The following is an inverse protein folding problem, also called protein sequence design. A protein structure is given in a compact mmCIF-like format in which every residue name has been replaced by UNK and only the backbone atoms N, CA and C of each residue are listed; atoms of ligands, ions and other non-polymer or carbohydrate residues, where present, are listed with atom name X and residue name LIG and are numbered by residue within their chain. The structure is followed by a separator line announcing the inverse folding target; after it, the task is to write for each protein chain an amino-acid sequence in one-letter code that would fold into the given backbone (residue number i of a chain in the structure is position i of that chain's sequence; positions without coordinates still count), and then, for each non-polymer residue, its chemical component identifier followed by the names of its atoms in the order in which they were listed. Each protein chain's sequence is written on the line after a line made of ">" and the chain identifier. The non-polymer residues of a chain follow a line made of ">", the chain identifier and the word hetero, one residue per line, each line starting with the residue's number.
data_IF_457463720346
#
_entry.id   IF_457463720346
#
_cell.length_a   1.000
_cell.length_b   1.000
_cell.length_c   1.000
_cell.angle_alpha   90.00
_cell.angle_beta   90.00
_cell.angle_gamma   90.00
#
_symmetry.space_group_name_H-M   'P 1'
#
loop_
_entity.id
_entity.type
_entity.pdbx_description
1 polymer ?
#
# COMPACT_ATOMS: atom_id res chain seq x y z
N UNK A 1 6.13 -8.85 8.99
CA UNK A 1 6.93 -7.13 9.53
C UNK A 1 6.77 -7.82 11.00
N UNK A 2 8.37 -6.95 11.71
CA UNK A 2 8.30 -7.19 13.18
C UNK A 2 7.18 -6.57 13.95
N UNK A 3 6.88 -7.46 14.72
CA UNK A 3 5.29 -7.27 15.48
C UNK A 3 5.60 -5.55 16.36
N UNK A 4 6.50 -4.84 16.49
CA UNK A 4 7.06 -3.61 16.82
C UNK A 4 7.23 -2.41 15.69
N UNK A 5 6.85 -2.73 14.67
CA UNK A 5 7.00 -1.59 13.84
C UNK A 5 5.46 -0.93 13.68
N UNK A 6 5.95 0.77 14.58
CA UNK A 6 5.12 1.59 14.42
C UNK A 6 5.38 3.26 13.80
N UNK A 7 4.78 3.86 12.97
CA UNK A 7 5.31 5.07 13.19
C UNK A 7 5.43 5.73 14.24
N UNK A 8 5.69 7.21 14.20
CA UNK A 8 6.38 7.85 15.09
C UNK A 8 4.77 8.30 15.01
N UNK A 9 4.37 8.90 16.65
CA UNK A 9 2.98 8.92 17.35
C UNK A 9 2.56 10.14 16.90
N UNK A 10 1.18 9.94 16.25
CA UNK A 10 0.47 10.95 15.31
C UNK A 10 -1.09 10.96 16.01
N UNK A 11 -1.48 12.22 16.05
CA UNK A 11 -2.95 11.77 16.05
C UNK A 11 -3.62 11.47 14.86
N UNK A 12 -3.15 11.96 13.53
CA UNK A 12 -3.66 11.48 12.47
C UNK A 12 -3.15 9.49 11.92
N UNK A 13 -2.76 9.32 12.84
CA UNK A 13 -1.83 7.65 12.87
C UNK A 13 -2.16 7.27 13.94
N UNK A 14 -3.33 6.74 14.66
CA UNK A 14 -3.14 6.52 15.94
C UNK A 14 -3.25 4.44 16.09
N UNK A 15 -2.99 3.67 16.38
CA UNK A 15 -2.57 2.66 16.36
C UNK A 15 -3.64 1.80 15.88
N UNK A 16 -3.97 1.30 14.90
CA UNK A 16 -4.79 0.71 13.94
C UNK A 16 -4.63 -0.74 13.73
N UNK A 17 -5.73 -1.70 13.66
CA UNK A 17 -5.21 -3.30 12.49
C UNK A 17 -4.64 -3.13 11.37
N UNK A 18 -4.23 -3.58 10.56
CA UNK A 18 -3.98 -3.22 9.32
C UNK A 18 -5.34 -3.03 8.17
N UNK A 19 -6.11 -3.44 8.63
CA UNK A 19 -7.58 -3.42 7.94
C UNK A 19 -8.13 -2.63 8.25
N UNK A 20 -7.94 -1.37 9.26
CA UNK A 20 -8.47 -0.39 9.91
C UNK A 20 -8.06 0.93 8.97
N UNK A 21 -6.56 0.93 8.23
CA UNK A 21 -5.75 1.95 8.45
C UNK A 21 -5.96 3.01 6.98
N UNK A 22 -6.66 2.16 6.11
CA UNK A 22 -6.91 3.05 4.89
C UNK A 22 -7.98 4.04 5.25
N UNK A 23 -9.02 3.51 5.80
CA UNK A 23 -10.09 4.50 6.23
C UNK A 23 -9.63 5.54 7.33
N UNK A 24 -8.98 5.03 8.45
CA UNK A 24 -8.73 5.47 9.72
C UNK A 24 -7.82 6.32 9.76
N UNK A 25 -6.85 6.44 9.33
CA UNK A 25 -5.47 7.47 9.20
C UNK A 25 -6.12 8.50 7.95
N UNK A 26 -5.50 9.86 9.07
CA UNK A 26 -5.85 10.39 8.18
C UNK A 26 -4.84 11.50 7.38
N UNK A 27 -4.83 12.18 6.16
CA UNK A 27 -3.82 12.91 5.91
C UNK A 27 -4.05 14.20 6.13
N UNK A 28 -2.65 14.78 6.44
CA UNK A 28 -2.99 16.46 6.71
C UNK A 28 -4.01 17.27 6.03
N UNK A 29 -4.11 17.30 4.81
CA UNK A 29 -4.36 17.93 4.03
C UNK A 29 -6.15 16.95 2.79
N UNK A 30 -7.05 16.54 3.96
CA UNK A 30 -8.01 15.71 3.37
C UNK A 30 -8.64 16.94 2.43
N UNK A 31 -9.18 16.80 1.21
CA UNK A 31 -9.99 17.93 0.27
C UNK A 31 -11.27 17.66 1.05
N UNK A 32 -11.88 18.49 1.47
CA UNK A 32 -13.29 18.72 1.86
C UNK A 32 -14.09 17.87 1.44
N UNK A 33 -14.86 16.99 2.20
CA UNK A 33 -15.59 16.46 1.59
C UNK A 33 -16.96 17.25 0.54
N UNK A 34 -17.56 16.91 -0.68
CA UNK A 34 -17.93 17.42 -2.25
C UNK A 34 -19.38 17.51 -0.83
N UNK A 35 -20.07 18.85 -0.51
CA UNK A 35 -20.88 19.33 0.21
C UNK A 35 -22.39 19.00 0.22
N UNK A 36 -22.29 17.46 -1.14
CA UNK A 36 -23.51 17.21 -1.54
C UNK A 36 -23.72 15.27 -0.88
N UNK A 37 -22.11 14.90 -0.47
CA UNK A 37 -22.12 13.80 -0.36
C UNK A 37 -22.12 13.33 1.29
N UNK A 38 -23.18 12.65 2.10
CA UNK A 38 -22.81 12.72 3.77
C UNK A 38 -21.61 12.23 4.03
N UNK A 39 -21.45 11.64 5.37
CA UNK A 39 -20.09 10.77 5.51
C UNK A 39 -20.53 9.54 5.63
N UNK A 40 -21.92 9.03 5.45
CA UNK A 40 -22.30 7.28 5.04
C UNK A 40 -22.09 7.00 3.93
N UNK A 41 -22.34 8.17 2.78
CA UNK A 41 -22.29 8.16 1.16
C UNK A 41 -20.91 7.66 0.94
N UNK A 42 -20.22 8.58 1.65
CA UNK A 42 -18.58 8.19 1.60
C UNK A 42 -17.66 7.27 1.80
N UNK A 43 -18.26 6.70 2.77
CA UNK A 43 -18.03 4.78 3.71
C UNK A 43 -18.46 3.98 2.81
N UNK A 44 -19.53 4.09 2.17
CA UNK A 44 -20.32 3.73 1.29
C UNK A 44 -19.09 3.37 -0.16
N UNK A 45 -19.19 4.46 -0.55
CA UNK A 45 -18.47 4.65 -1.35
C UNK A 45 -16.74 3.40 -1.17
N UNK A 46 -16.17 3.78 -0.32
CA UNK A 46 -15.09 3.79 -0.09
C UNK A 46 -15.17 2.26 0.28
N UNK A 47 -15.85 1.71 0.97
CA UNK A 47 -16.47 -0.29 1.35
C UNK A 47 -16.52 -0.68 0.20
N UNK A 48 -17.37 -0.19 -0.76
CA UNK A 48 -17.69 -0.89 -1.75
C UNK A 48 -16.46 -1.27 -2.65
N UNK A 49 -15.55 0.18 -2.37
CA UNK A 49 -13.79 -0.09 -3.34
C UNK A 49 -12.72 -1.17 -2.80
N UNK A 50 -13.32 -1.03 -1.03
CA UNK A 50 -12.37 -2.20 -0.76
C UNK A 50 -13.25 -3.54 -0.67
N UNK A 51 -14.01 -3.79 -1.00
CA UNK A 51 -14.99 -5.00 -1.15
C UNK A 51 -15.10 -5.44 -2.72
N UNK A 52 -14.28 -4.42 -3.39
CA UNK A 52 -14.08 -5.03 -4.70
C UNK A 52 -12.73 -6.02 -4.60
N UNK A 53 -11.99 -5.71 -3.15
CA UNK A 53 -10.69 -6.29 -3.40
C UNK A 53 -10.75 -7.69 -2.19
N UNK A 54 -10.15 -8.33 -2.32
CA UNK A 54 -10.12 -9.22 -1.30
C UNK A 54 -9.67 -8.82 0.16
N UNK A 55 -9.96 -9.64 1.23
CA UNK A 55 -9.89 -8.96 2.46
C UNK A 55 -8.24 -9.76 3.07
N UNK A 56 -7.83 -10.00 2.36
CA UNK A 56 -5.80 -10.14 2.71
C UNK A 56 -5.31 -9.25 1.46
N UNK A 57 -6.14 -8.70 0.26
CA UNK A 57 -5.55 -7.72 0.04
C UNK A 57 -5.59 -6.20 0.90
N UNK A 58 -6.89 -5.90 1.45
CA UNK A 58 -7.12 -5.18 2.34
C UNK A 58 -6.32 -4.60 3.12
N UNK A 59 -5.82 -6.15 4.38
CA UNK A 59 -4.53 -6.17 5.16
C UNK A 59 -3.23 -5.94 4.53
N UNK A 60 -3.23 -6.68 2.92
CA UNK A 60 -1.50 -5.84 2.61
C UNK A 60 -1.59 -4.62 2.37
N UNK A 61 -2.54 -3.55 1.97
CA UNK A 61 -2.94 -2.21 1.22
C UNK A 61 -2.64 -1.37 2.93
N UNK A 62 -3.18 -1.93 3.91
CA UNK A 62 -3.30 -1.34 5.05
C UNK A 62 -1.62 -1.60 6.21
N UNK A 63 -1.15 -2.67 5.45
CA UNK A 63 0.72 -2.44 5.81
C UNK A 63 1.51 -2.29 4.92
N UNK A 64 1.28 -2.26 3.73
CA UNK A 64 2.38 -1.26 2.97
C UNK A 64 1.88 0.36 3.17
N UNK A 65 0.77 1.24 3.83
CA UNK A 65 0.14 2.31 4.27
C UNK A 65 1.80 2.49 5.51
N UNK A 66 1.39 1.79 6.35
CA UNK A 66 2.26 1.34 7.63
C UNK A 66 3.51 1.99 7.35
N UNK A 67 4.27 0.58 6.36
CA UNK A 67 5.88 1.05 5.59
C UNK A 67 6.06 2.45 5.30
N UNK A 68 4.66 3.01 4.39
CA UNK A 68 5.03 4.24 3.48
C UNK A 68 5.47 5.43 4.86
N UNK A 69 4.45 5.01 5.66
CA UNK A 69 4.71 6.34 6.92
C UNK A 69 5.95 6.54 7.74
N UNK A 70 6.10 4.69 7.92
CA UNK A 70 7.64 4.88 8.59
C UNK A 70 8.70 4.92 7.94
N UNK A 71 8.52 5.16 6.79
CA UNK A 71 9.70 5.04 5.43
C UNK A 71 9.70 6.91 5.85
N UNK A 72 8.35 7.61 5.90
CA UNK A 72 8.38 9.35 5.67
C UNK A 72 9.03 9.30 7.30
N UNK A 73 8.66 8.94 8.16
CA UNK A 73 9.60 9.07 9.43
C UNK A 73 10.95 9.25 9.66
N UNK A 74 11.28 8.12 9.24
CA UNK A 74 12.43 7.91 9.36
C UNK A 74 13.50 8.23 8.17
N UNK A 75 12.98 9.35 7.67
CA UNK A 75 13.46 10.41 6.77
C UNK A 75 13.16 12.07 6.76
N UNK A 76 12.75 11.71 7.95
CA UNK A 76 12.12 13.41 8.77
C UNK A 76 10.93 14.12 7.61
N UNK A 77 10.12 13.15 6.96
CA UNK A 77 9.56 14.13 5.73
C UNK A 77 8.14 14.47 6.49
N UNK A 78 7.79 15.51 6.51
CA UNK A 78 6.55 16.27 7.10
C UNK A 78 5.40 15.32 6.57
N UNK A 79 4.32 15.46 7.72
CA UNK A 79 2.89 14.86 7.29
C UNK A 79 2.07 15.92 5.66
N UNK A 80 2.51 17.45 5.71
CA UNK A 80 1.86 17.90 4.63
C UNK A 80 2.66 17.38 3.50
N UNK A 81 3.64 17.12 3.08
CA UNK A 81 4.15 16.42 1.78
C UNK A 81 3.97 14.66 1.87
N UNK A 82 3.28 13.87 2.60
CA UNK A 82 3.12 12.89 2.52
C UNK A 82 1.64 12.53 1.39
N UNK A 83 1.18 13.25 1.56
CA UNK A 83 -0.79 13.74 0.87
C UNK A 83 -0.58 15.02 0.07
N UNK A 84 -1.02 15.59 -0.85
CA UNK A 84 -0.43 14.62 -2.33
C UNK A 84 1.02 13.95 -2.38
N UNK A 85 1.33 12.86 -1.83
CA UNK A 85 2.71 12.14 -2.71
C UNK A 85 3.60 12.38 -3.88
N UNK A 86 4.64 12.76 -4.12
CA UNK A 86 5.11 13.18 -5.12
C UNK A 86 5.88 11.87 -6.26
N UNK A 87 5.66 12.14 -7.24
CA UNK A 87 5.86 10.46 -7.95
C UNK A 87 7.74 10.27 -7.28
N UNK A 88 8.78 11.70 -6.94
CA UNK A 88 10.05 11.34 -6.19
C UNK A 88 9.87 10.91 -5.08
N UNK A 89 8.59 10.63 -4.08
CA UNK A 89 8.69 9.76 -2.51
C UNK A 89 8.27 9.05 -3.06
N UNK A 90 7.16 8.54 -3.63
CA UNK A 90 7.15 7.56 -4.14
C UNK A 90 8.11 6.12 -4.68
N UNK A 91 9.00 6.86 -5.91
CA UNK A 91 9.66 6.48 -6.27
C UNK A 91 11.06 6.15 -5.85
N UNK A 92 11.20 7.01 -4.04
CA UNK A 92 12.18 6.61 -3.59
C UNK A 92 11.61 5.78 -2.23
N UNK A 93 10.57 5.89 -1.50
CA UNK A 93 9.75 4.52 -1.64
C UNK A 93 9.76 3.04 -1.79
N UNK A 94 9.82 3.13 -2.73
CA UNK A 94 10.13 1.59 -3.90
C UNK A 94 11.67 1.53 -3.76
N UNK A 95 12.13 2.09 -3.97
CA UNK A 95 13.22 1.47 -3.97
C UNK A 95 13.90 0.97 -2.67
N UNK A 96 13.52 2.24 -1.60
CA UNK A 96 13.56 1.97 -0.34
C UNK A 96 13.53 0.54 0.13
N UNK A 97 12.23 0.10 -0.15
CA UNK A 97 11.81 -1.56 0.33
C UNK A 97 11.85 -2.55 -0.91
N UNK A 98 12.69 -2.13 -1.85
CA UNK A 98 13.32 -3.12 -2.91
C UNK A 98 14.51 -3.99 -2.47
N UNK A 99 14.22 -5.22 -2.91
CA UNK A 99 15.41 -6.21 -2.17
C UNK A 99 15.51 -6.87 -0.77
N UNK A 100 14.53 -5.98 -0.17
CA UNK A 100 13.81 -6.45 1.42
C UNK A 100 12.67 -7.07 1.46
N UNK A 101 12.01 -7.07 0.09
CA UNK A 101 10.23 -7.35 0.23
C UNK A 101 10.17 -8.26 -1.67
N UNK A 102 9.56 -8.97 -1.81
CA UNK A 102 9.15 -9.15 -2.98
C UNK A 102 8.42 -8.09 -3.69
N UNK A 103 8.42 -8.07 -5.12
CA UNK A 103 7.75 -6.93 -6.19
C UNK A 103 6.80 -6.73 -6.32
N UNK A 104 6.23 -8.17 -5.63
CA UNK A 104 4.71 -8.39 -5.74
C UNK A 104 4.52 -7.76 -4.56
N UNK A 105 4.85 -7.86 -3.43
CA UNK A 105 4.38 -6.73 -1.81
C UNK A 105 4.79 -5.94 -2.07
N UNK A 106 5.85 -5.41 -2.68
CA UNK A 106 6.38 -3.67 -3.03
C UNK A 106 5.13 -2.70 -3.83
N UNK A 107 4.88 -3.70 -4.81
CA UNK A 107 3.44 -3.23 -5.39
C UNK A 107 2.26 -2.95 -4.71
N UNK A 108 2.03 -3.92 -3.82
CA UNK A 108 1.03 -3.76 -3.26
C UNK A 108 0.79 -2.80 -1.83
N UNK A 109 2.17 -2.45 -1.65
CA UNK A 109 2.37 -1.30 -0.89
C UNK A 109 2.50 -0.07 -1.65
N UNK A 110 2.80 0.29 -2.38
CA UNK A 110 2.19 1.13 -3.57
C UNK A 110 0.61 1.52 -4.11
N UNK A 111 0.52 0.12 -4.04
CA UNK A 111 -1.04 0.44 -4.41
C UNK A 111 -2.09 0.78 -2.80
N UNK A 112 -1.79 0.16 -2.00
CA UNK A 112 -2.01 0.57 -0.40
C UNK A 112 -2.00 2.34 -0.59
N UNK A 113 -1.39 2.65 -0.56
CA UNK A 113 -1.05 4.35 -0.55
C UNK A 113 -1.34 4.84 -1.17
N UNK A 114 -1.55 4.68 -2.12
CA UNK A 114 -2.63 5.14 -3.98
C UNK A 114 -4.23 4.85 -3.41
N UNK A 115 -4.70 3.78 -2.95
CA UNK A 115 -5.98 3.73 -2.29
C UNK A 115 -6.03 4.90 -0.93
N UNK A 116 -5.34 4.78 -0.15
CA UNK A 116 -5.30 5.90 0.95
C UNK A 116 -5.47 7.17 0.36
N UNK A 117 -4.90 7.41 -0.63
CA UNK A 117 -5.12 8.87 -1.47
C UNK A 117 -6.65 9.03 -1.91
N UNK A 118 -6.98 8.17 -2.93
CA UNK A 118 -8.38 8.20 -3.68
C UNK A 118 -9.07 7.42 -2.23
N UNK A 119 -9.67 7.82 -1.56
CA UNK A 119 -10.37 6.96 -0.24
C UNK A 119 -10.42 8.50 0.40
N UNK A 120 -9.70 9.39 0.82
CA UNK A 120 -8.81 10.56 1.31
C UNK A 120 -9.46 11.75 0.52
N UNK A 121 -9.68 11.31 -0.98
CA UNK A 121 -10.50 12.63 -1.77
C UNK A 121 -8.84 13.05 -2.26
N UNK A 122 -7.57 12.74 -2.42
CA UNK A 122 -6.42 13.37 -2.80
C UNK A 122 -5.60 12.64 -4.10
N UNK A 123 -5.73 14.13 -4.65
CA UNK A 123 -5.33 13.48 -6.43
C UNK A 123 -4.08 12.94 -6.11
N UNK A 124 -4.26 11.38 -6.75
CA UNK A 124 -3.11 10.85 -7.24
C UNK A 124 -2.50 10.92 -8.51
N UNK A 125 -1.50 11.56 -8.84
CA UNK A 125 -0.68 12.38 -10.06
C UNK A 125 0.33 12.06 -9.65
N UNK A 126 0.73 10.40 -10.43
CA UNK A 126 2.49 10.02 -10.37
C UNK A 126 2.39 10.27 -12.11
N UNK A 127 3.65 9.73 -12.18
CA UNK A 127 4.57 9.51 -13.35
C UNK A 127 4.41 7.82 -13.60
N UNK A 128 3.22 7.39 -14.17
CA UNK A 128 2.62 5.31 -14.37
C UNK A 128 4.09 4.97 -14.56
N UNK A 129 4.38 5.79 -15.23
CA UNK A 129 5.37 4.99 -16.28
C UNK A 129 7.00 4.91 -15.63
N UNK A 130 7.05 5.76 -14.73
CA UNK A 130 8.45 5.74 -14.31
C UNK A 130 7.98 5.02 -12.95
N UNK A 131 7.31 5.08 -12.60
CA UNK A 131 6.15 4.33 -11.54
C UNK A 131 6.55 2.62 -11.77
N UNK A 132 5.64 2.23 -12.51
CA UNK A 132 5.94 1.34 -13.45
C UNK A 132 7.67 0.56 -13.52
N UNK A 133 8.32 1.35 -14.30
CA UNK A 133 10.04 0.87 -14.38
C UNK A 133 10.26 0.04 -13.12
N UNK A 134 9.98 0.77 -12.31
CA UNK A 134 10.28 1.21 -10.72
C UNK A 134 10.21 -0.10 -10.11
N UNK A 135 8.84 -0.45 -9.85
CA UNK A 135 8.20 -2.23 -9.33
C UNK A 135 8.90 -2.83 -10.57
N UNK A 136 8.97 -2.57 -11.88
CA UNK A 136 9.74 -4.00 -12.81
C UNK A 136 10.97 -3.89 -11.79
N UNK A 137 11.92 -3.11 -11.69
CA UNK A 137 13.17 -3.16 -10.92
C UNK A 137 12.70 -3.55 -9.87
N UNK A 138 12.43 -3.50 -9.01
CA UNK A 138 11.98 -3.90 -7.87
C UNK A 138 12.21 -5.59 -7.96
N UNK A 139 10.69 -5.99 -8.68
CA UNK A 139 10.81 -7.07 -9.21
C UNK A 139 12.10 -7.93 -9.22
N UNK A 140 12.99 -7.49 -10.46
CA UNK A 140 14.84 -8.35 -10.58
C UNK A 140 15.48 -8.08 -9.39
N UNK A 141 15.29 -6.87 -8.96
CA UNK A 141 16.36 -7.27 -7.62
C UNK A 141 15.50 -8.18 -6.27
N UNK A 142 14.46 -8.66 -6.33
CA UNK A 142 14.12 -9.77 -5.61
C UNK A 142 15.18 -10.99 -5.11
N UNK A 143 15.60 -11.70 -4.19
CA UNK A 143 16.53 -12.61 -3.79
C UNK A 143 15.22 -13.29 -4.41
N UNK A 144 16.39 -14.68 -5.32
CA UNK A 144 15.27 -15.75 -5.96
C UNK A 144 14.90 -16.92 -4.57
N UNK A 145 15.88 -16.61 -3.32
CA UNK A 145 15.34 -17.09 -1.96
C UNK A 145 13.77 -16.59 -1.57
N UNK A 146 13.79 -15.37 -2.16
CA UNK A 146 12.04 -14.94 -1.38
C UNK A 146 11.33 -15.38 -3.01
N UNK A 147 11.90 -15.64 -4.09
CA UNK A 147 10.95 -16.48 -5.21
C UNK A 147 9.95 -18.14 -4.83
N UNK A 148 8.79 -17.91 -5.05
CA UNK A 148 7.95 -19.07 -4.51
C UNK A 148 8.94 -20.10 -5.94
N UNK A 149 9.44 -21.45 -5.53
CA UNK A 149 9.26 -22.30 -6.38
C UNK A 149 8.68 -22.87 -7.21
N UNK A 150 8.90 -23.19 -8.98
CA UNK A 150 7.71 -23.61 -9.32
C UNK A 150 7.16 -24.72 -8.90
N UNK A 151 6.09 -24.51 -9.37
CA UNK A 151 5.25 -26.20 -8.04
C UNK A 151 5.15 -26.87 -9.54
N UNK A 152 5.82 -28.44 -9.14
CA UNK A 152 5.30 -29.47 -10.16
C UNK A 152 3.95 -29.25 -10.74
N UNK A 153 3.98 -29.49 -12.50
CA UNK A 153 3.07 -29.78 -12.89
C UNK A 153 2.30 -31.18 -12.65
N UNK A 154 1.05 -30.93 -12.62
CA UNK A 154 -0.21 -32.13 -11.96
C UNK A 154 0.23 -32.96 -12.99
N UNK A 155 0.57 -34.25 -13.02
CA UNK A 155 0.83 -35.27 -13.31
C UNK A 155 -0.37 -36.01 -13.86
N UNK A 156 -1.10 -37.00 -14.70
CA UNK A 156 -1.99 -37.76 -14.97
C UNK A 156 -1.57 -39.26 -13.25
N UNK A 157 -0.30 -39.14 -13.89
CA UNK A 157 0.17 -40.22 -12.32
C UNK A 157 0.17 -39.57 -10.99
N UNK A 158 -0.10 -37.96 -10.96
CA UNK A 158 -1.28 -37.56 -9.64
C UNK A 158 -2.55 -37.42 -9.62
N UNK A 159 -2.90 -37.90 -10.43
CA UNK A 159 -4.70 -37.53 -10.29
C UNK A 159 -5.11 -39.23 -9.92
N UNK A 160 -4.46 -40.16 -10.68
CA UNK A 160 -4.46 -41.52 -10.70
C UNK A 160 -4.12 -42.39 -9.23
N UNK A 161 -3.57 -41.16 -8.36
CA UNK A 161 -2.96 -41.70 -7.29
C UNK A 161 -3.66 -41.14 -6.06
N UNK A 162 -4.89 -40.23 -6.31
CA UNK A 162 -5.31 -40.30 -5.26
C UNK A 162 -6.92 -40.71 -4.45
#
# INVERSE_FOLDING_TARGET
>A
YPPDLNPLPSTLRPHYPAKQRLHLWLPLMSQSKPNFLSTEDMMCIQDAMCLACAESTHKSYGSGLLVFHVYCDSRSIPELDRAPASSILISAFITFTAGSYSGKTVANYVFGVRVWHILHGIKWSLDDVQIDNLLKAAENMTPSTSKRKKHHPYTINFICSL
#
